data_IF_841742503759
#
_entry.id   IF_841742503759
#
_cell.length_a   1.000
_cell.length_b   1.000
_cell.length_c   1.000
_cell.angle_alpha   90.00
_cell.angle_beta   90.00
_cell.angle_gamma   90.00
#
_symmetry.space_group_name_H-M   'P 1'
#
loop_
_entity.id
_entity.type
_entity.pdbx_description
1 polymer ?
#
# COMPACT_ATOMS: atom_id res chain seq x y z
N UNK A 1 -16.23 8.33 -21.13
CA UNK A 1 -15.71 9.39 -21.14
C UNK A 1 -14.38 9.68 -22.00
N UNK A 2 -14.46 11.38 -22.23
CA UNK A 2 -13.16 11.26 -22.79
C UNK A 2 -11.72 11.47 -22.17
N UNK A 3 -10.25 11.42 -22.19
CA UNK A 3 -9.50 10.85 -21.72
C UNK A 3 -9.20 12.80 -20.77
N UNK A 4 -9.65 13.75 -21.82
CA UNK A 4 -9.96 15.77 -21.15
C UNK A 4 -10.77 15.57 -19.73
N UNK A 5 -11.93 14.74 -19.36
CA UNK A 5 -13.17 14.82 -18.58
C UNK A 5 -12.07 13.96 -17.37
N UNK A 6 -11.62 12.95 -17.70
CA UNK A 6 -11.08 12.57 -16.36
C UNK A 6 -10.27 13.36 -16.03
N UNK A 7 -9.12 14.31 -16.71
CA UNK A 7 -8.26 14.46 -15.82
C UNK A 7 -8.75 15.95 -15.93
N UNK A 8 -9.96 16.36 -16.12
CA UNK A 8 -10.56 17.51 -15.16
C UNK A 8 -11.04 16.92 -13.55
N UNK A 9 -11.69 16.41 -13.52
CA UNK A 9 -12.32 15.28 -12.76
C UNK A 9 -10.98 15.33 -11.48
N UNK A 10 -9.85 14.69 -12.00
CA UNK A 10 -8.87 14.24 -11.18
C UNK A 10 -8.01 15.72 -10.85
N UNK A 11 -8.33 16.71 -11.33
CA UNK A 11 -7.34 18.18 -11.04
C UNK A 11 -8.08 18.49 -9.68
N UNK A 12 -9.61 18.70 -9.96
CA UNK A 12 -10.65 19.10 -9.08
C UNK A 12 -10.46 18.28 -7.63
N UNK A 13 -10.08 16.79 -7.77
CA UNK A 13 -10.36 16.37 -6.31
C UNK A 13 -8.25 16.21 -5.98
N UNK A 14 -7.61 16.57 -6.76
CA UNK A 14 -6.30 16.89 -5.81
C UNK A 14 -6.48 18.33 -5.24
N UNK A 15 -7.15 18.97 -6.05
CA UNK A 15 -7.35 20.67 -5.25
C UNK A 15 -7.83 20.70 -3.99
N UNK A 16 -8.61 19.29 -3.35
CA UNK A 16 -8.96 19.03 -2.23
C UNK A 16 -8.25 18.85 -1.09
N UNK A 17 -7.00 17.69 -1.51
CA UNK A 17 -6.03 17.19 -0.81
C UNK A 17 -5.31 18.25 -0.02
N UNK A 18 -4.30 17.91 0.93
CA UNK A 18 -3.80 19.29 1.87
C UNK A 18 -2.43 19.06 0.90
N UNK A 19 -1.63 20.24 0.90
CA UNK A 19 -0.59 20.72 0.05
C UNK A 19 0.31 20.34 0.25
N UNK A 20 0.95 19.69 1.38
CA UNK A 20 2.26 19.02 1.06
C UNK A 20 2.01 17.61 -0.02
N UNK A 21 0.94 16.87 0.21
CA UNK A 21 0.20 15.52 -0.42
C UNK A 21 -0.07 16.59 -1.88
N UNK A 22 -0.26 17.25 -2.39
CA UNK A 22 -0.55 18.26 -3.88
C UNK A 22 0.78 18.04 -4.04
N UNK A 23 2.10 18.89 -3.99
CA UNK A 23 3.32 18.99 -4.15
C UNK A 23 4.17 17.79 -4.17
N UNK A 24 3.62 16.09 -3.37
CA UNK A 24 4.52 15.25 -3.85
C UNK A 24 3.48 14.45 -4.45
N UNK A 25 2.71 14.64 -4.48
CA UNK A 25 1.85 13.97 -6.23
C UNK A 25 2.41 14.92 -7.78
N UNK A 26 2.40 16.13 -7.94
CA UNK A 26 2.96 16.94 -8.76
C UNK A 26 4.59 16.63 -9.04
N UNK A 27 5.34 16.24 -8.01
CA UNK A 27 6.57 16.30 -8.37
C UNK A 27 6.77 14.20 -8.62
N UNK A 28 5.61 14.15 -8.38
CA UNK A 28 6.20 12.38 -8.60
C UNK A 28 5.41 12.17 -10.06
N UNK A 29 4.88 12.93 -10.88
CA UNK A 29 4.28 13.16 -12.26
C UNK A 29 3.28 12.46 -12.38
N UNK A 30 2.33 11.54 -11.11
CA UNK A 30 1.29 11.18 -11.18
C UNK A 30 0.28 11.49 -12.16
N UNK A 31 0.13 13.01 -12.02
CA UNK A 31 -1.09 13.36 -12.72
C UNK A 31 -1.21 13.36 -14.07
N UNK A 32 0.45 12.51 -15.25
CA UNK A 32 0.40 12.39 -16.06
C UNK A 32 0.09 11.39 -16.68
N UNK A 33 -0.40 10.01 -15.77
CA UNK A 33 -0.04 8.69 -15.29
C UNK A 33 -1.46 8.05 -15.09
N UNK A 34 -2.10 9.11 -14.99
CA UNK A 34 -3.71 8.48 -13.92
C UNK A 34 -4.62 7.26 -14.35
N UNK A 35 -4.49 7.11 -15.78
CA UNK A 35 -4.38 5.64 -16.28
C UNK A 35 -4.38 4.43 -15.71
N UNK A 36 -3.21 4.46 -14.64
CA UNK A 36 -2.91 2.96 -13.95
C UNK A 36 -4.11 2.56 -13.15
N UNK A 37 -4.36 1.83 -13.37
CA UNK A 37 -5.19 0.88 -12.23
C UNK A 37 -4.91 -0.75 -11.88
N UNK A 38 -3.91 -0.92 -12.23
CA UNK A 38 -3.16 -2.09 -11.72
C UNK A 38 -2.02 -1.85 -11.79
N UNK A 39 -1.35 -2.27 -10.31
CA UNK A 39 0.31 -2.34 -10.02
C UNK A 39 1.03 -3.51 -9.86
N UNK A 40 1.92 -4.20 -10.52
CA UNK A 40 2.54 -5.11 -10.87
C UNK A 40 4.11 -4.95 -10.37
N UNK A 41 4.28 -5.42 -9.00
CA UNK A 41 5.79 -5.26 -8.71
C UNK A 41 6.16 -6.18 -8.43
N UNK A 42 7.87 -6.34 -8.36
CA UNK A 42 8.46 -7.87 -8.13
C UNK A 42 9.57 -7.12 -6.55
N UNK A 43 9.55 -7.43 -5.30
CA UNK A 43 10.21 -7.43 -4.59
C UNK A 43 11.66 -8.13 -4.09
N UNK A 44 12.55 -7.82 -3.81
CA UNK A 44 13.81 -8.69 -3.06
C UNK A 44 14.36 -7.29 -2.01
N UNK A 45 14.36 -8.61 -0.94
CA UNK A 45 14.85 -7.89 0.39
C UNK A 45 15.20 -9.20 1.21
N UNK A 46 15.39 -8.41 2.39
CA UNK A 46 15.61 -9.61 3.80
C UNK A 46 14.38 -9.35 5.13
N UNK A 47 13.91 -10.37 5.67
CA UNK A 47 12.88 -10.43 6.56
C UNK A 47 13.22 -11.04 7.81
N UNK A 48 13.37 -10.41 9.09
CA UNK A 48 13.25 -11.37 10.31
C UNK A 48 12.41 -11.43 11.10
N UNK A 49 11.76 -12.35 11.51
CA UNK A 49 10.68 -12.82 12.23
C UNK A 49 11.02 -13.01 13.60
N UNK A 50 11.60 -11.87 14.05
CA UNK A 50 11.54 -11.41 15.69
C UNK A 50 12.74 -10.93 15.81
N UNK A 51 12.89 -10.31 17.02
CA UNK A 51 14.73 -9.65 17.37
C UNK A 51 15.71 -10.84 18.04
N UNK A 52 16.71 -10.70 17.37
CA UNK A 52 17.89 -11.72 17.15
C UNK A 52 18.02 -12.64 16.59
N UNK A 53 16.68 -12.95 15.97
CA UNK A 53 16.57 -14.17 14.82
C UNK A 53 17.48 -13.67 13.18
N UNK A 54 18.02 -14.03 12.40
CA UNK A 54 18.32 -13.92 11.36
C UNK A 54 18.04 -13.23 10.29
N UNK A 55 18.45 -12.14 9.18
CA UNK A 55 17.90 -11.74 8.31
C UNK A 55 17.67 -13.17 6.74
N UNK A 56 17.12 -12.89 6.71
CA UNK A 56 16.65 -14.40 5.83
C UNK A 56 15.86 -13.64 4.59
N UNK A 57 16.95 -14.04 2.83
CA UNK A 57 16.28 -13.60 1.78
C UNK A 57 14.78 -13.62 1.56
N UNK A 58 14.42 -12.71 0.61
CA UNK A 58 12.69 -12.66 0.73
C UNK A 58 12.39 -11.83 -1.00
N UNK A 59 11.96 -13.03 -1.68
CA UNK A 59 11.41 -12.40 -2.66
C UNK A 59 9.63 -12.67 -2.33
N UNK A 60 9.41 -11.41 -3.48
CA UNK A 60 7.76 -11.32 -3.59
C UNK A 60 7.03 -10.86 -4.83
N UNK A 61 5.91 -10.60 -4.61
CA UNK A 61 4.94 -10.46 -5.92
C UNK A 61 4.14 -9.92 -5.00
N UNK A 62 3.98 -8.71 -5.81
CA UNK A 62 2.73 -7.62 -5.04
C UNK A 62 1.79 -7.40 -6.35
N UNK A 63 0.69 -7.47 -6.45
CA UNK A 63 -0.29 -7.02 -7.43
C UNK A 63 -1.74 -6.10 -6.76
N UNK A 64 -1.61 -4.67 -7.19
CA UNK A 64 -2.36 -4.23 -6.55
C UNK A 64 -3.63 -3.33 -7.54
N UNK A 65 -4.79 -3.23 -6.99
CA UNK A 65 -5.89 -3.19 -7.51
C UNK A 65 -6.22 -1.32 -7.09
N UNK A 66 -6.35 -0.38 -8.05
CA UNK A 66 -6.72 0.76 -7.52
C UNK A 66 -8.22 1.30 -8.08
N UNK A 67 -8.94 0.64 -8.32
CA UNK A 67 -10.40 0.47 -8.85
C UNK A 67 -11.24 0.57 -7.88
N UNK A 68 -12.71 0.56 -7.84
CA UNK A 68 -13.80 1.35 -6.93
C UNK A 68 -12.90 0.41 -5.82
N UNK A 69 -12.52 -0.60 -5.52
CA UNK A 69 -12.17 -1.27 -4.25
C UNK A 69 -10.83 -1.66 -4.21
N UNK A 70 -10.60 -1.49 -3.10
CA UNK A 70 -9.34 -1.63 -2.54
C UNK A 70 -8.83 -3.60 -2.65
N UNK A 71 -7.86 -3.32 -3.28
CA UNK A 71 -7.13 -5.00 -3.82
C UNK A 71 -5.70 -5.12 -3.62
N UNK A 72 -5.32 -5.97 -2.90
CA UNK A 72 -3.83 -6.43 -2.92
C UNK A 72 -3.44 -7.65 -2.79
N UNK A 73 -3.09 -8.51 -3.45
CA UNK A 73 -2.46 -9.81 -3.49
C UNK A 73 -0.74 -9.52 -3.24
N UNK A 74 -0.55 -10.01 -2.17
CA UNK A 74 1.15 -9.89 -1.68
C UNK A 74 1.19 -11.62 -1.30
N UNK A 75 2.46 -11.98 -2.37
CA UNK A 75 2.71 -12.95 -2.34
C UNK A 75 4.38 -13.34 -1.94
N UNK A 76 4.86 -13.76 -0.93
CA UNK A 76 6.59 -13.96 -0.68
C UNK A 76 6.87 -15.16 -0.18
N UNK A 77 7.99 -15.49 -1.13
CA UNK A 77 9.05 -16.82 -0.66
C UNK A 77 10.59 -16.34 0.20
N UNK A 78 10.45 -16.85 0.98
CA UNK A 78 11.10 -16.41 2.18
C UNK A 78 12.68 -18.17 1.84
N UNK A 79 13.62 -17.49 1.57
CA UNK A 79 14.39 -18.66 1.52
C UNK A 79 15.60 -18.93 2.66
N UNK A 80 15.88 -20.25 2.82
CA UNK A 80 17.22 -20.60 3.68
C UNK A 80 18.04 -21.44 3.10
N UNK A 81 19.16 -21.33 3.19
CA UNK A 81 20.20 -22.52 2.60
C UNK A 81 19.56 -22.79 1.04
N UNK A 82 19.37 -21.89 0.66
CA UNK A 82 18.66 -22.34 -0.69
C UNK A 82 17.78 -22.74 -1.37
N UNK A 83 16.74 -22.76 -0.02
CA UNK A 83 15.05 -23.62 -0.17
C UNK A 83 14.17 -22.70 -0.10
N UNK A 84 13.48 -22.41 -0.48
CA UNK A 84 12.03 -21.76 -0.17
C UNK A 84 11.35 -22.57 1.36
N UNK A 85 11.66 -22.01 2.56
CA UNK A 85 11.39 -22.48 3.59
C UNK A 85 10.09 -21.91 4.24
N UNK A 86 9.50 -20.64 3.43
CA UNK A 86 8.02 -20.37 4.11
C UNK A 86 7.83 -19.43 3.07
N UNK A 87 6.58 -19.68 2.89
CA UNK A 87 5.48 -18.92 1.84
C UNK A 87 4.62 -18.12 2.63
N UNK A 88 4.19 -16.90 2.62
CA UNK A 88 3.46 -16.33 2.60
C UNK A 88 2.44 -15.13 1.62
N UNK A 89 1.08 -15.47 1.76
CA UNK A 89 0.25 -14.64 1.06
C UNK A 89 -0.76 -14.28 1.66
N UNK A 90 -0.66 -12.79 1.34
CA UNK A 90 -1.54 -11.74 1.95
C UNK A 90 -2.75 -11.28 0.78
N UNK A 91 -3.90 -11.68 1.25
CA UNK A 91 -5.07 -11.36 0.09
C UNK A 91 -5.94 -9.83 0.83
N UNK A 92 -5.89 -9.16 -0.04
CA UNK A 92 -7.21 -7.72 -0.06
C UNK A 92 -7.79 -7.97 -1.12
N UNK A 93 -9.02 -8.77 -1.35
CA UNK A 93 -9.90 -8.47 -2.43
C UNK A 93 -11.52 -8.49 -1.97
N UNK A 94 -12.05 -7.72 -1.90
CA UNK A 94 -13.28 -7.46 -1.21
C UNK A 94 -14.50 -8.24 -2.32
N UNK A 95 -15.08 -9.59 -0.97
CA UNK A 95 -15.40 -9.04 0.30
C UNK A 95 -13.83 -10.25 0.79
N UNK A 96 -13.13 -10.49 0.22
CA UNK A 96 -12.22 -12.06 0.75
C UNK A 96 -10.89 -11.13 1.31
N UNK A 97 -10.79 -11.48 2.87
CA UNK A 97 -9.38 -10.83 3.16
C UNK A 97 -9.19 -12.33 3.67
N UNK A 98 -7.55 -12.20 3.22
CA UNK A 98 -7.10 -13.91 3.99
C UNK A 98 -5.31 -13.49 4.26
N UNK A 99 -4.37 -13.83 5.18
CA UNK A 99 -3.18 -14.11 5.48
C UNK A 99 -3.14 -15.50 5.46
N UNK A 100 -2.29 -15.95 4.45
CA UNK A 100 -1.76 -17.73 4.94
C UNK A 100 -0.40 -17.47 4.97
N UNK A 101 0.40 -18.70 5.66
CA UNK A 101 1.83 -18.59 6.01
C UNK A 101 1.93 -20.34 5.75
N UNK A 102 2.95 -20.78 5.15
CA UNK A 102 3.53 -22.19 4.91
C UNK A 102 4.61 -22.13 5.38
N UNK A 103 4.70 -22.97 5.82
CA UNK A 103 6.59 -23.91 6.04
C UNK A 103 6.38 -24.52 5.32
N UNK A 104 7.94 -25.29 4.71
CA UNK A 104 7.77 -26.45 3.44
C UNK A 104 6.66 -26.82 2.80
N UNK A 105 5.71 -25.94 2.62
CA UNK A 105 4.67 -26.15 2.00
C UNK A 105 3.09 -26.38 2.69
N UNK A 106 3.65 -26.76 3.87
CA UNK A 106 2.62 -27.34 4.79
C UNK A 106 1.86 -25.76 5.99
N UNK A 107 0.72 -25.84 5.75
CA UNK A 107 -0.12 -24.26 6.00
C UNK A 107 0.53 -24.22 7.81
N UNK A 108 0.87 -23.64 8.02
CA UNK A 108 1.43 -23.10 9.41
C UNK A 108 0.58 -22.10 10.09
N UNK A 109 -0.08 -20.74 9.79
CA UNK A 109 -0.79 -20.36 10.18
C UNK A 109 -1.77 -20.12 8.81
N UNK A 110 -3.30 -19.46 9.20
CA UNK A 110 -4.19 -18.78 8.60
C UNK A 110 -5.18 -18.22 9.42
N UNK A 111 -5.21 -16.38 8.97
CA UNK A 111 -5.54 -15.77 9.76
C UNK A 111 -6.56 -15.46 8.93
N UNK A 112 -7.70 -15.19 9.22
CA UNK A 112 -8.97 -14.92 8.62
C UNK A 112 -9.39 -13.56 9.53
N UNK A 113 -10.44 -12.54 8.65
CA UNK A 113 -10.57 -11.27 9.13
C UNK A 113 -9.64 -9.98 9.82
N UNK A 114 -8.44 -9.85 8.87
CA UNK A 114 -7.45 -9.34 9.48
C UNK A 114 -7.37 -7.91 8.27
N UNK A 115 -8.88 -7.84 7.94
CA UNK A 115 -8.97 -6.67 7.23
C UNK A 115 -8.14 -5.14 7.38
N UNK A 116 -8.19 -4.94 8.71
CA UNK A 116 -7.37 -3.43 9.18
C UNK A 116 -6.16 -3.96 8.74
N UNK A 117 -4.94 -4.87 8.93
CA UNK A 117 -3.58 -5.68 8.84
C UNK A 117 -3.70 -4.84 7.18
N UNK A 118 -4.44 -5.78 6.52
CA UNK A 118 -4.23 -5.66 4.58
C UNK A 118 -4.85 -4.18 4.21
N UNK A 119 -5.66 -3.41 5.28
CA UNK A 119 -5.85 -2.18 4.47
C UNK A 119 -4.38 -1.47 5.02
N UNK A 120 -3.69 -1.48 5.78
CA UNK A 120 -2.68 -1.00 6.38
C UNK A 120 -1.28 -1.57 5.45
N UNK A 121 -0.90 -2.24 5.13
CA UNK A 121 -0.33 -2.89 4.07
C UNK A 121 -0.66 -2.50 2.66
N UNK A 122 -1.86 -2.59 2.43
CA UNK A 122 -2.02 -1.73 1.15
C UNK A 122 -1.78 -0.30 1.07
N UNK A 123 -2.14 0.62 2.06
CA UNK A 123 -1.82 1.87 2.26
C UNK A 123 -0.83 2.25 1.91
N UNK A 124 0.59 1.57 2.55
CA UNK A 124 1.82 1.56 2.80
C UNK A 124 2.43 0.82 1.39
N UNK A 125 1.72 -0.13 0.49
CA UNK A 125 2.02 -0.02 -1.18
C UNK A 125 1.55 1.35 -1.92
N UNK A 126 0.87 1.90 -1.40
CA UNK A 126 0.50 3.24 -2.06
C UNK A 126 1.83 4.24 -2.16
N UNK A 127 2.79 3.95 -1.51
CA UNK A 127 4.27 4.85 -1.85
C UNK A 127 4.59 4.63 -3.31
N UNK A 128 4.50 3.90 -3.43
CA UNK A 128 4.67 3.66 -4.90
C UNK A 128 4.05 3.41 -6.50
N UNK A 129 2.88 3.91 -5.76
CA UNK A 129 2.03 4.49 -6.62
C UNK A 129 0.90 4.91 -6.04
N UNK A 130 1.43 6.15 -5.69
CA UNK A 130 1.11 7.73 -4.99
C UNK A 130 -0.90 7.98 -5.31
N UNK A 131 -0.95 7.93 -6.87
CA UNK A 131 -2.25 8.17 -7.37
C UNK A 131 -3.32 7.51 -6.92
N UNK A 132 -2.85 5.79 -6.34
CA UNK A 132 -3.88 5.40 -5.36
C UNK A 132 -4.80 6.30 -4.25
N UNK A 133 -4.51 7.66 -3.05
CA UNK A 133 -4.56 8.19 -2.74
C UNK A 133 -5.44 8.82 -3.11
N UNK A 134 -5.73 9.20 -4.03
CA UNK A 134 -6.49 10.22 -4.77
C UNK A 134 -8.33 10.24 -4.41
N UNK A 135 -8.08 8.00 -4.85
CA UNK A 135 -9.63 7.59 -5.21
C UNK A 135 -9.71 6.73 -4.01
N UNK A 136 -8.96 6.78 -2.75
CA UNK A 136 -9.09 5.85 -1.47
C UNK A 136 -10.65 6.16 -0.69
N UNK A 137 -10.83 7.65 -0.98
CA UNK A 137 -11.65 8.47 0.36
C UNK A 137 -10.91 8.91 1.73
N UNK A 138 -9.57 8.14 1.76
CA UNK A 138 -9.21 8.77 3.04
C UNK A 138 -9.44 10.65 3.72
N UNK A 139 -9.58 10.46 4.94
CA UNK A 139 -9.61 11.67 5.66
C UNK A 139 -8.29 12.28 5.86
N UNK A 140 -8.16 13.46 5.61
CA UNK A 140 -6.51 13.50 5.78
C UNK A 140 -6.56 14.47 6.57
N UNK A 141 -6.42 14.75 7.58
CA UNK A 141 -4.91 16.01 8.42
C UNK A 141 -4.14 16.52 8.98
N UNK A 142 -4.15 17.72 8.43
CA UNK A 142 -2.78 18.14 8.67
C UNK A 142 -1.88 18.09 10.15
N UNK A 143 -1.00 17.49 10.57
CA UNK A 143 -0.70 17.87 11.87
C UNK A 143 0.04 18.93 12.18
N UNK A 144 0.79 19.77 13.21
CA UNK A 144 1.11 20.32 13.57
C UNK A 144 2.89 20.67 13.56
N UNK A 145 3.51 19.71 13.48
CA UNK A 145 4.64 19.63 12.89
C UNK A 145 4.60 19.35 11.12
N UNK A 146 3.72 19.34 10.97
CA UNK A 146 3.28 19.55 8.98
C UNK A 146 3.46 18.19 8.36
N UNK A 147 3.53 17.02 9.08
CA UNK A 147 3.26 15.73 8.80
C UNK A 147 1.49 15.46 8.34
N UNK A 148 1.49 14.55 7.64
CA UNK A 148 -0.12 14.16 7.60
C UNK A 148 -0.36 12.94 7.84
N UNK A 149 -1.69 13.43 8.20
CA UNK A 149 -2.42 11.72 9.25
C UNK A 149 -3.05 11.88 8.08
N UNK A 150 -3.24 10.40 7.83
CA UNK A 150 -4.35 10.06 6.49
C UNK A 150 -5.23 8.95 7.50
N UNK A 151 -6.77 8.87 7.74
CA UNK A 151 -7.19 7.90 8.31
C UNK A 151 -8.37 7.24 7.12
N UNK A 152 -8.41 6.02 6.89
CA UNK A 152 -9.49 5.09 6.06
C UNK A 152 -10.75 5.56 6.52
N UNK A 153 -11.90 6.14 6.06
CA UNK A 153 -13.11 5.81 6.44
C UNK A 153 -14.01 4.24 6.83
N UNK A 154 -13.49 3.31 7.26
CA UNK A 154 -14.30 2.30 6.99
C UNK A 154 -14.59 1.81 8.60
N UNK A 155 -15.62 1.60 9.01
CA UNK A 155 -16.32 1.57 10.13
C UNK A 155 -15.71 0.25 10.72
N UNK A 156 -15.60 -0.82 10.11
CA UNK A 156 -15.49 -2.32 10.58
C UNK A 156 -13.84 -2.55 10.50
N UNK A 157 -12.98 -1.76 9.88
CA UNK A 157 -11.56 -1.53 10.11
C UNK A 157 -10.95 -0.77 10.03
N UNK A 158 -10.89 0.37 11.13
CA UNK A 158 -10.38 1.58 10.69
C UNK A 158 -8.85 1.41 10.74
N UNK A 159 -8.32 2.05 9.81
CA UNK A 159 -6.78 2.03 9.65
C UNK A 159 -6.18 3.37 9.05
N UNK A 160 -5.63 3.92 9.94
CA UNK A 160 -4.73 5.25 9.42
C UNK A 160 -2.78 4.85 9.24
N UNK A 161 -2.88 6.28 9.06
CA UNK A 161 -0.96 5.98 8.53
C UNK A 161 -0.55 7.74 9.01
N UNK A 162 0.59 7.99 9.01
CA UNK A 162 1.04 9.21 9.16
C UNK A 162 2.15 9.21 8.08
N UNK A 163 2.27 10.14 6.95
CA UNK A 163 3.21 10.79 6.28
C UNK A 163 4.49 11.89 6.39
N UNK A 164 5.14 11.61 6.58
CA UNK A 164 6.21 12.38 6.65
C UNK A 164 6.64 13.11 5.53
N UNK A 165 7.28 14.24 5.33
CA UNK A 165 7.68 14.67 4.19
C UNK A 165 8.57 15.69 4.49
N UNK A 166 9.79 15.65 3.65
CA UNK A 166 10.88 16.29 3.94
C UNK A 166 10.45 17.87 3.48
N UNK A 167 11.42 18.75 3.92
CA UNK A 167 11.28 20.19 3.32
C UNK A 167 11.44 20.39 1.52
N UNK A 168 11.75 19.37 1.10
CA UNK A 168 11.89 19.25 -0.44
C UNK A 168 10.25 18.78 -1.51
N UNK A 169 9.31 18.07 -0.15
CA UNK A 169 8.00 17.79 -0.45
C UNK A 169 8.60 16.14 -0.54
N UNK A 170 9.26 15.46 -0.23
CA UNK A 170 9.46 14.21 -0.73
C UNK A 170 9.10 13.23 0.40
N UNK A 171 8.32 11.85 -0.03
CA UNK A 171 8.02 11.24 1.27
C UNK A 171 8.69 10.51 1.55
N UNK A 172 9.46 10.37 3.00
CA UNK A 172 10.62 9.73 3.97
C UNK A 172 10.45 8.73 4.60
N UNK A 173 8.43 8.41 5.12
CA UNK A 173 8.25 7.48 5.48
C UNK A 173 7.07 8.06 6.27
N UNK A 174 6.58 6.02 6.54
CA UNK A 174 4.70 5.94 6.89
C UNK A 174 4.90 5.57 7.86
#
# INVERSE_FOLDING_TARGET
PSPDVLMQAEKKDLDKLPKPLQRYLQQSNVLEHHAVQTVRMRQKGAIRFGPGKPWLPLEAKCFINNQTYAGLVWYADVTRYFLATRSMLHTLLDPWTNIEERIWGIPFAEKKHLRQQLLLEYCGFMAWHPGSWINLGLNWELLPNGDLHAQLSNPDAPASLTLHFDEEGLLRSL
#
